data_IF_895708097099
#
_entry.id   IF_895708097099
#
_cell.length_a   1.000
_cell.length_b   1.000
_cell.length_c   1.000
_cell.angle_alpha   90.00
_cell.angle_beta   90.00
_cell.angle_gamma   90.00
#
_symmetry.space_group_name_H-M   'P 1'
#
loop_
_entity.id
_entity.type
_entity.pdbx_description
1 polymer ?
#
# COMPACT_ATOMS: atom_id res chain seq x y z
N UNK A 1 8.30 -53.77 -31.81
CA UNK A 1 7.93 -55.01 -31.80
C UNK A 1 6.88 -54.97 -31.19
N UNK A 2 6.00 -54.73 -30.37
CA UNK A 2 4.29 -55.48 -30.84
C UNK A 2 4.85 -56.66 -29.78
N UNK A 3 4.21 -57.20 -29.17
CA UNK A 3 2.66 -57.48 -29.06
C UNK A 3 2.37 -57.32 -27.12
N UNK A 4 1.42 -56.58 -26.52
CA UNK A 4 -0.84 -57.07 -27.04
C UNK A 4 -1.41 -58.66 -26.50
N UNK A 5 -2.72 -58.62 -25.86
CA UNK A 5 -3.33 -59.05 -25.65
C UNK A 5 -3.70 -60.05 -24.60
N UNK A 6 -4.88 -59.94 -23.29
CA UNK A 6 -6.40 -60.10 -23.67
C UNK A 6 -6.82 -60.22 -21.87
N UNK A 7 -7.80 -59.33 -21.82
CA UNK A 7 -9.23 -59.21 -21.98
C UNK A 7 -10.13 -60.46 -21.18
N UNK A 8 -11.09 -59.92 -20.53
CA UNK A 8 -12.60 -60.33 -20.79
C UNK A 8 -13.33 -59.50 -18.96
N UNK A 9 -14.16 -59.02 -19.43
CA UNK A 9 -15.47 -59.12 -19.62
C UNK A 9 -16.53 -59.59 -18.38
N UNK A 10 -17.56 -58.58 -17.64
CA UNK A 10 -19.24 -58.99 -17.57
C UNK A 10 -19.41 -58.02 -17.01
N UNK A 11 -20.32 -57.43 -17.18
CA UNK A 11 -21.49 -57.44 -18.17
C UNK A 11 -22.93 -56.77 -17.32
N UNK A 12 -23.79 -55.85 -17.32
CA UNK A 12 -25.05 -55.80 -16.59
C UNK A 12 -25.39 -54.85 -15.77
N UNK A 13 -26.68 -53.94 -16.40
CA UNK A 13 -27.94 -53.99 -17.17
C UNK A 13 -29.01 -53.00 -16.64
N UNK A 14 -29.27 -51.71 -17.52
CA UNK A 14 -30.26 -51.34 -17.50
C UNK A 14 -31.20 -50.16 -15.92
N UNK A 15 -31.78 -48.85 -16.36
CA UNK A 15 -32.78 -48.73 -17.20
C UNK A 15 -33.06 -47.37 -16.95
N UNK A 16 -33.67 -47.01 -18.71
CA UNK A 16 -33.93 -45.89 -18.52
C UNK A 16 -35.61 -45.54 -18.00
N UNK A 17 -36.09 -44.63 -18.13
CA UNK A 17 -37.64 -43.79 -18.55
C UNK A 17 -37.51 -42.43 -18.94
N UNK A 18 -38.31 -42.16 -19.68
CA UNK A 18 -38.90 -40.91 -20.64
C UNK A 18 -40.27 -40.83 -20.18
N UNK A 19 -41.04 -40.01 -19.62
CA UNK A 19 -42.19 -39.78 -20.25
C UNK A 19 -42.86 -37.88 -19.74
N UNK A 20 -41.93 -37.41 -20.98
CA UNK A 20 -43.48 -36.26 -21.34
C UNK A 20 -44.97 -35.93 -20.21
N UNK A 21 -44.90 -34.47 -19.88
CA UNK A 21 -45.98 -33.82 -20.90
C UNK A 21 -46.56 -32.08 -20.04
N UNK A 22 -46.09 -30.89 -20.53
CA UNK A 22 -46.73 -29.52 -20.36
C UNK A 22 -48.15 -30.04 -19.61
N UNK A 23 -48.00 -28.76 -18.89
CA UNK A 23 -49.38 -27.42 -19.24
C UNK A 23 -49.14 -26.06 -18.11
N UNK A 24 -49.17 -25.19 -19.03
CA UNK A 24 -49.08 -23.59 -18.65
C UNK A 24 -49.91 -22.91 -17.09
N UNK A 25 -49.37 -22.00 -16.61
CA UNK A 25 -49.99 -20.76 -16.21
C UNK A 25 -48.88 -20.05 -15.53
N UNK A 26 -48.83 -18.41 -15.96
CA UNK A 26 -49.28 -16.98 -15.34
C UNK A 26 -47.91 -16.81 -14.48
N UNK A 27 -47.61 -15.24 -14.63
CA UNK A 27 -46.37 -14.50 -14.07
C UNK A 27 -47.68 -13.77 -13.14
N UNK A 28 -47.09 -14.04 -12.34
CA UNK A 28 -47.38 -13.03 -11.09
C UNK A 28 -46.65 -11.06 -10.75
N UNK A 29 -46.95 -10.32 -11.83
CA UNK A 29 -47.03 -8.98 -11.82
C UNK A 29 -47.62 -8.76 -10.56
N UNK A 30 -46.65 -7.75 -10.01
CA UNK A 30 -47.03 -6.89 -8.61
C UNK A 30 -47.03 -5.76 -8.88
N UNK A 31 -47.66 -4.77 -9.28
CA UNK A 31 -48.13 -3.52 -9.85
C UNK A 31 -48.64 -2.69 -8.21
N UNK A 32 -47.95 -2.03 -7.63
CA UNK A 32 -48.48 -1.24 -6.31
C UNK A 32 -48.11 0.37 -7.07
N UNK A 33 -49.15 0.46 -7.62
CA UNK A 33 -49.37 2.33 -7.69
C UNK A 33 -49.80 2.24 -6.04
N UNK A 34 -48.93 3.73 -5.35
CA UNK A 34 -49.15 3.69 -4.76
C UNK A 34 -49.26 5.62 -4.92
N UNK A 35 -49.72 6.88 -5.32
CA UNK A 35 -49.77 8.50 -5.72
C UNK A 35 -49.72 9.14 -4.31
N UNK A 36 -48.59 9.89 -4.52
CA UNK A 36 -48.57 11.56 -4.33
C UNK A 36 -48.87 11.89 -3.26
N UNK A 37 -47.95 11.99 -1.87
CA UNK A 37 -48.47 13.38 -1.40
C UNK A 37 -47.27 14.39 -1.35
N UNK A 38 -47.30 15.49 -1.82
CA UNK A 38 -46.19 16.85 -2.28
C UNK A 38 -46.42 17.07 -0.98
N UNK A 39 -45.45 17.29 0.11
CA UNK A 39 -45.44 18.71 0.69
C UNK A 39 -44.09 19.56 0.64
N UNK A 40 -44.61 20.54 -0.49
CA UNK A 40 -43.87 21.87 -0.35
C UNK A 40 -43.34 22.58 0.88
N UNK A 41 -42.62 23.13 0.86
CA UNK A 41 -41.62 24.38 1.70
C UNK A 41 -40.31 25.08 0.89
N UNK A 42 -40.92 26.58 0.32
CA UNK A 42 -40.82 27.71 -0.17
C UNK A 42 -39.45 28.18 0.45
N UNK A 43 -38.72 28.37 -0.25
CA UNK A 43 -37.67 29.93 -0.11
C UNK A 43 -36.27 29.51 0.87
N UNK A 44 -35.29 29.58 0.28
CA UNK A 44 -34.47 30.87 -0.70
C UNK A 44 -33.44 30.52 -1.33
N UNK A 45 -33.70 31.25 -2.55
CA UNK A 45 -32.93 31.41 -3.38
C UNK A 45 -31.58 32.59 -2.68
N UNK A 46 -30.40 31.02 -3.31
CA UNK A 46 -29.17 32.15 -3.07
C UNK A 46 -28.36 31.47 -4.39
N UNK A 47 -28.73 32.30 -5.35
CA UNK A 47 -26.77 32.11 -6.77
C UNK A 47 -26.16 32.90 -5.79
N UNK A 48 -24.99 31.92 -5.56
CA UNK A 48 -23.51 32.29 -5.19
C UNK A 48 -22.86 31.92 -6.38
N UNK A 49 -22.04 32.96 -7.05
CA UNK A 49 -21.40 32.97 -8.19
C UNK A 49 -20.40 31.71 -8.55
N UNK A 50 -20.76 31.36 -9.72
CA UNK A 50 -18.94 30.00 -9.84
C UNK A 50 -18.30 30.90 -10.33
N UNK A 51 -16.70 31.09 -9.39
CA UNK A 51 -15.63 31.35 -9.83
C UNK A 51 -14.89 30.21 -9.61
N UNK A 52 -13.84 29.89 -10.94
CA UNK A 52 -12.99 28.97 -10.94
C UNK A 52 -11.68 29.24 -9.65
N UNK A 53 -11.31 28.40 -9.49
CA UNK A 53 -9.97 28.63 -8.43
C UNK A 53 -10.41 28.04 -6.65
N UNK A 54 -11.10 26.76 -6.82
CA UNK A 54 -10.13 26.19 -5.48
C UNK A 54 -10.78 24.54 -5.57
N UNK A 55 -9.37 23.84 -6.31
CA UNK A 55 -10.04 22.44 -5.75
C UNK A 55 -9.17 22.14 -4.43
N UNK A 56 -9.92 21.06 -3.66
CA UNK A 56 -9.18 20.69 -2.24
C UNK A 56 -8.10 20.63 -2.05
N UNK A 57 -7.61 21.18 -0.89
CA UNK A 57 -6.27 20.83 -0.75
C UNK A 57 -5.57 19.75 0.14
N UNK A 58 -4.39 19.70 0.27
CA UNK A 58 -3.74 18.76 0.97
C UNK A 58 -4.22 18.10 3.05
N UNK A 59 -4.71 19.75 3.38
CA UNK A 59 -5.11 19.67 4.30
C UNK A 59 -6.17 19.32 4.75
N UNK A 60 -7.04 19.19 3.30
CA UNK A 60 -8.98 19.32 3.29
C UNK A 60 -8.73 17.74 3.24
N UNK A 61 -7.77 16.81 2.87
CA UNK A 61 -7.69 15.24 3.02
C UNK A 61 -7.30 14.68 4.35
N UNK A 62 -6.46 15.55 4.61
CA UNK A 62 -5.98 15.20 6.13
C UNK A 62 -6.41 15.66 7.56
N UNK A 63 -7.95 16.43 7.12
CA UNK A 63 -8.16 16.99 7.97
C UNK A 63 -9.63 16.66 8.83
N UNK A 64 -10.17 15.36 7.91
CA UNK A 64 -11.41 14.10 7.98
C UNK A 64 -12.50 14.95 9.03
N UNK A 65 -12.84 16.44 8.76
CA UNK A 65 -13.61 16.91 10.07
C UNK A 65 -13.69 17.24 11.19
N UNK A 66 -12.84 18.01 12.10
CA UNK A 66 -12.18 18.54 12.89
C UNK A 66 -13.54 18.46 13.86
N UNK A 67 -14.49 17.41 14.24
CA UNK A 67 -15.56 17.27 15.18
C UNK A 67 -14.64 17.16 16.89
N UNK A 68 -13.59 16.52 16.51
CA UNK A 68 -12.96 15.73 18.07
C UNK A 68 -12.03 15.97 18.42
N UNK A 69 -11.38 17.79 17.94
CA UNK A 69 -10.12 18.28 18.66
C UNK A 69 -10.06 18.60 19.78
N UNK A 70 -11.27 18.75 20.83
CA UNK A 70 -11.64 18.35 22.04
C UNK A 70 -11.01 17.30 23.03
N UNK A 71 -11.77 16.21 22.19
CA UNK A 71 -11.76 14.93 22.89
C UNK A 71 -10.45 14.55 23.16
N UNK A 72 -9.17 14.90 21.88
CA UNK A 72 -7.65 14.73 22.10
C UNK A 72 -6.88 15.08 22.95
N UNK A 73 -6.74 16.45 22.70
CA UNK A 73 -5.88 17.37 24.07
C UNK A 73 -6.22 16.61 25.87
N UNK A 74 -7.75 16.37 25.50
CA UNK A 74 -7.97 15.89 26.99
C UNK A 74 -7.41 14.14 27.14
N UNK A 75 -6.56 13.40 26.51
CA UNK A 75 -6.83 12.13 26.99
C UNK A 75 -5.52 12.11 27.50
N UNK A 76 -5.65 11.44 29.08
CA UNK A 76 -5.42 11.24 30.08
C UNK A 76 -4.25 9.87 30.48
N UNK A 77 -4.63 9.08 29.40
CA UNK A 77 -3.71 8.01 29.33
C UNK A 77 -2.31 8.40 29.46
N UNK A 78 -1.53 7.22 29.32
CA UNK A 78 -0.15 6.99 29.40
C UNK A 78 0.35 7.10 28.41
N UNK A 79 1.07 7.55 27.91
CA UNK A 79 1.65 7.82 25.92
C UNK A 79 3.10 6.99 26.07
N UNK A 80 3.76 7.24 27.06
CA UNK A 80 5.17 6.28 26.98
C UNK A 80 5.13 5.10 28.02
N UNK A 81 5.48 3.87 27.62
CA UNK A 81 5.44 2.08 27.98
C UNK A 81 6.26 2.27 29.18
N UNK A 82 5.60 2.29 30.16
CA UNK A 82 6.32 1.80 31.31
C UNK A 82 6.74 0.58 31.64
N UNK A 83 7.88 -0.55 32.55
CA UNK A 83 7.99 -1.25 31.98
C UNK A 83 7.63 -2.69 32.76
N UNK A 84 7.01 -3.75 31.77
CA UNK A 84 5.71 -4.53 32.46
C UNK A 84 4.85 -4.20 31.65
N UNK A 85 4.37 -3.15 31.45
CA UNK A 85 3.23 -3.00 30.76
C UNK A 85 2.62 -2.58 29.72
N UNK A 86 1.36 -2.84 28.88
CA UNK A 86 0.89 -2.58 27.55
C UNK A 86 0.21 -0.95 27.71
N UNK A 87 0.44 -0.25 26.97
CA UNK A 87 -0.26 0.90 26.47
C UNK A 87 -1.59 0.77 26.22
N UNK A 88 -2.69 0.83 26.22
CA UNK A 88 -3.57 1.58 26.03
C UNK A 88 -3.32 2.07 24.54
N UNK A 89 -4.48 1.43 23.02
CA UNK A 89 -4.78 2.64 22.24
C UNK A 89 -5.72 3.69 22.26
N UNK A 90 -4.71 5.11 22.31
CA UNK A 90 -5.00 6.09 22.06
C UNK A 90 -6.05 6.45 20.93
N UNK A 91 -7.57 7.55 21.25
CA UNK A 91 -8.09 7.71 20.12
C UNK A 91 -8.33 8.06 19.03
N UNK A 92 -7.00 8.63 18.52
CA UNK A 92 -6.39 9.43 17.49
C UNK A 92 -6.02 7.82 16.20
N UNK A 93 -5.85 6.95 16.96
CA UNK A 93 -5.33 5.79 16.28
C UNK A 93 -6.36 4.58 15.81
N UNK A 94 -7.49 4.99 16.44
CA UNK A 94 -8.78 4.09 16.18
C UNK A 94 -9.38 4.47 14.89
N UNK A 95 -9.75 3.23 14.16
CA UNK A 95 -10.21 3.09 12.74
C UNK A 95 -11.28 2.61 12.35
N UNK A 96 -12.39 2.76 11.71
CA UNK A 96 -13.65 2.33 11.27
C UNK A 96 -13.00 0.91 11.02
N UNK A 97 -13.99 -0.07 11.25
CA UNK A 97 -13.99 -1.36 10.41
C UNK A 97 -14.18 -1.31 8.53
N UNK A 98 -13.72 -1.50 7.71
CA UNK A 98 -14.25 -1.78 6.52
C UNK A 98 -14.59 -2.32 6.06
N UNK A 99 -15.97 -1.56 5.65
CA UNK A 99 -17.51 -2.20 5.05
C UNK A 99 -17.49 -1.48 3.98
N UNK A 100 -18.17 -2.78 2.83
CA UNK A 100 -18.29 -2.07 1.44
C UNK A 100 -18.00 -3.12 -0.04
N UNK A 101 -19.16 -2.57 -0.86
CA UNK A 101 -18.86 -3.66 -2.61
C UNK A 101 -17.58 -3.88 -3.07
N UNK A 102 -16.87 -2.52 -2.83
CA UNK A 102 -15.56 -2.05 -3.86
C UNK A 102 -14.59 -3.05 -2.93
N UNK A 103 -14.55 -2.87 -1.77
CA UNK A 103 -13.72 -3.45 -0.86
C UNK A 103 -14.12 -5.11 -1.33
N UNK A 104 -15.08 -6.02 -0.95
CA UNK A 104 -15.44 -6.93 -1.47
C UNK A 104 -15.10 -7.76 -3.14
N UNK A 105 -15.38 -6.58 -4.02
CA UNK A 105 -14.77 -6.99 -5.37
C UNK A 105 -13.36 -7.09 -5.41
N UNK A 106 -12.74 -6.11 -4.84
CA UNK A 106 -11.03 -5.98 -4.74
C UNK A 106 -10.68 -7.92 -4.34
N UNK A 107 -11.01 -7.75 -3.37
CA UNK A 107 -10.58 -8.95 -2.20
C UNK A 107 -10.69 -10.29 -2.66
N UNK A 108 -12.32 -10.46 -3.88
CA UNK A 108 -12.34 -11.48 -4.66
C UNK A 108 -11.61 -11.45 -5.68
N UNK A 109 -11.24 -10.85 -6.29
CA UNK A 109 -10.21 -10.48 -7.08
C UNK A 109 -8.72 -11.19 -7.18
N UNK A 110 -8.76 -10.60 -5.86
CA UNK A 110 -6.93 -10.56 -5.58
C UNK A 110 -6.65 -12.37 -5.26
N UNK A 111 -8.11 -13.58 -4.73
CA UNK A 111 -8.04 -14.39 -4.03
C UNK A 111 -8.12 -15.18 -5.59
N UNK A 112 -8.85 -14.57 -6.45
CA UNK A 112 -8.91 -15.60 -8.18
C UNK A 112 -7.92 -15.75 -8.44
N UNK A 113 -6.61 -13.85 -8.75
CA UNK A 113 -5.67 -14.54 -9.00
C UNK A 113 -4.57 -14.93 -8.48
N UNK A 114 -4.46 -15.23 -7.13
CA UNK A 114 -3.47 -15.91 -6.47
C UNK A 114 -2.68 -14.53 -6.15
N UNK A 115 -3.13 -13.23 -5.89
CA UNK A 115 -2.05 -12.76 -5.92
C UNK A 115 -2.06 -11.60 -4.11
N UNK A 116 -1.04 -11.52 -3.53
CA UNK A 116 -1.08 -11.20 -2.01
C UNK A 116 -0.96 -9.56 -2.07
N UNK A 117 -1.15 -8.81 -1.03
CA UNK A 117 -1.76 -7.64 -0.63
C UNK A 117 -1.18 -7.40 1.12
N UNK A 118 -0.11 -6.25 0.87
CA UNK A 118 0.81 -5.54 2.06
C UNK A 118 -0.45 -5.65 3.18
N UNK A 119 -1.93 -4.89 2.37
CA UNK A 119 -2.75 -4.30 2.96
C UNK A 119 -3.44 -5.76 4.27
N UNK A 120 -3.45 -6.87 3.42
CA UNK A 120 -4.09 -8.06 4.32
C UNK A 120 -3.30 -8.53 5.26
N UNK A 121 -1.67 -9.21 4.26
CA UNK A 121 -0.57 -9.92 5.20
C UNK A 121 -0.16 -8.73 6.62
N UNK A 122 0.35 -7.62 6.42
CA UNK A 122 0.73 -6.71 7.40
C UNK A 122 -1.04 -6.25 8.41
N UNK A 123 -1.67 -6.24 7.65
CA UNK A 123 -3.27 -6.31 8.79
C UNK A 123 -3.27 -4.35 8.95
N UNK A 124 -3.65 -3.47 7.62
CA UNK A 124 -3.05 -2.16 7.54
C UNK A 124 -4.52 -1.78 7.96
N UNK A 125 -4.25 -1.11 9.32
CA UNK A 125 -5.82 -0.41 9.65
C UNK A 125 -6.48 0.67 8.04
N UNK A 126 -5.72 0.74 7.75
CA UNK A 126 -6.09 2.04 6.29
C UNK A 126 -6.99 1.29 4.94
N UNK A 127 -7.11 -0.08 5.63
CA UNK A 127 -7.69 -1.11 4.06
C UNK A 127 -8.70 -0.64 3.73
N UNK A 128 -9.48 -0.06 4.31
CA UNK A 128 -11.07 0.22 4.07
C UNK A 128 -11.12 1.38 3.33
N UNK A 129 -10.48 2.65 3.63
CA UNK A 129 -9.78 3.58 3.18
C UNK A 129 -9.49 3.52 1.73
N UNK A 130 -8.24 2.55 1.60
CA UNK A 130 -7.17 2.34 0.31
C UNK A 130 -8.64 1.92 -0.78
N UNK A 131 -9.20 0.98 -0.36
CA UNK A 131 -9.79 -0.19 -1.23
C UNK A 131 -11.07 0.25 -1.56
N UNK A 132 -11.48 1.29 -0.44
CA UNK A 132 -13.17 1.46 -0.16
C UNK A 132 -13.04 3.08 -1.77
N UNK A 133 -12.12 2.96 -2.16
CA UNK A 133 -12.55 4.53 -3.19
C UNK A 133 -14.02 4.35 -4.27
N UNK A 134 -14.53 5.61 -4.27
CA UNK A 134 -15.80 5.99 -5.09
C UNK A 134 -15.26 6.64 -6.58
N UNK A 135 -16.47 7.19 -7.01
CA UNK A 135 -16.52 7.70 -8.43
C UNK A 135 -15.56 8.71 -8.08
N UNK A 136 -15.52 9.65 -6.83
CA UNK A 136 -13.87 10.97 -7.06
C UNK A 136 -13.03 10.39 -6.46
N UNK A 137 -12.51 9.30 -5.70
CA UNK A 137 -11.41 8.97 -5.24
C UNK A 137 -10.34 8.11 -5.81
N UNK A 138 -9.35 8.05 -5.78
CA UNK A 138 -8.15 7.16 -6.58
C UNK A 138 -8.23 6.11 -6.02
N UNK A 139 -8.59 4.83 -6.16
CA UNK A 139 -8.23 3.45 -5.82
C UNK A 139 -6.99 3.30 -5.89
N UNK A 140 -6.30 3.12 -5.05
CA UNK A 140 -5.16 2.37 -4.71
C UNK A 140 -4.91 1.19 -4.10
N UNK A 141 -3.92 0.22 -4.73
CA UNK A 141 -3.42 -1.13 -4.04
C UNK A 141 -1.89 -1.33 -4.07
N UNK A 142 -1.88 -1.87 -2.48
CA UNK A 142 -0.10 -2.07 -2.99
C UNK A 142 -0.31 -3.63 -2.82
N UNK A 143 0.14 -4.23 -4.29
CA UNK A 143 0.58 -5.92 -4.55
C UNK A 143 1.76 -6.24 -3.44
N UNK A 144 1.57 -7.13 -3.37
CA UNK A 144 2.98 -7.85 -2.75
C UNK A 144 3.32 -8.81 -3.38
N UNK A 145 4.51 -9.10 -4.25
CA UNK A 145 4.90 -9.69 -5.31
C UNK A 145 5.94 -10.89 -4.65
N UNK A 146 5.66 -12.18 -5.03
CA UNK A 146 7.10 -12.85 -4.66
C UNK A 146 6.30 -13.84 -3.36
N UNK A 147 4.68 -14.03 -2.77
CA UNK A 147 4.48 -14.21 -2.06
C UNK A 147 4.17 -13.79 -1.00
N UNK A 148 3.73 -14.53 0.19
CA UNK A 148 3.39 -14.13 1.29
C UNK A 148 4.65 -14.22 2.75
N UNK A 149 5.80 -14.77 2.12
CA UNK A 149 6.73 -15.52 3.18
C UNK A 149 8.02 -15.26 2.98
N UNK A 150 8.55 -14.51 3.28
CA UNK A 150 10.03 -14.09 3.61
C UNK A 150 10.92 -14.05 4.27
N UNK A 151 12.05 -14.21 3.57
CA UNK A 151 13.63 -14.75 4.48
C UNK A 151 14.13 -14.03 5.09
N UNK A 152 13.44 -13.15 5.69
CA UNK A 152 13.86 -12.30 6.85
C UNK A 152 12.65 -11.73 7.92
N UNK A 153 13.24 -11.88 9.46
CA UNK A 153 12.64 -11.66 10.49
C UNK A 153 12.57 -10.83 10.97
N UNK A 154 12.35 -9.22 10.45
CA UNK A 154 12.04 -8.00 11.05
C UNK A 154 10.48 -8.08 12.29
N UNK A 155 11.56 -7.31 13.32
CA UNK A 155 10.44 -7.73 15.00
C UNK A 155 9.13 -6.92 14.59
N UNK A 156 9.00 -5.91 13.56
CA UNK A 156 8.07 -5.11 13.35
C UNK A 156 6.71 -5.89 13.11
N UNK A 157 7.46 -6.69 11.70
CA UNK A 157 6.87 -6.99 10.65
C UNK A 157 5.73 -8.52 10.84
N UNK A 158 4.36 -8.64 10.19
CA UNK A 158 3.98 -9.61 10.66
C UNK A 158 3.63 -10.90 9.16
N UNK A 159 4.54 -10.69 8.57
CA UNK A 159 4.38 -11.18 6.76
C UNK A 159 5.27 -12.38 7.57
N UNK A 160 4.88 -13.63 7.32
CA UNK A 160 5.30 -15.44 7.49
C UNK A 160 7.10 -15.19 7.23
N UNK A 161 7.72 -16.13 7.94
CA UNK A 161 8.68 -15.88 7.57
C UNK A 161 9.22 -17.56 7.52
N UNK A 162 9.86 -17.61 6.53
CA UNK A 162 10.26 -19.23 6.42
C UNK A 162 11.85 -19.17 5.42
N UNK A 163 13.16 -20.24 5.50
CA UNK A 163 14.16 -19.97 5.46
C UNK A 163 14.22 -19.99 3.81
N UNK A 164 13.28 -21.37 2.91
CA UNK A 164 13.00 -21.70 2.01
C UNK A 164 11.82 -21.53 1.67
N UNK A 165 11.15 -20.43 0.92
CA UNK A 165 9.79 -20.21 0.99
C UNK A 165 9.74 -20.82 -0.65
N UNK A 166 7.91 -20.83 -0.99
CA UNK A 166 7.88 -21.10 -2.22
C UNK A 166 8.64 -20.52 -3.37
N UNK A 167 8.74 -21.40 -4.69
CA UNK A 167 9.31 -21.13 -5.70
C UNK A 167 8.17 -19.98 -6.18
N UNK A 168 8.77 -19.04 -6.83
CA UNK A 168 8.49 -17.90 -7.66
C UNK A 168 7.43 -18.57 -8.92
N UNK A 169 6.50 -18.17 -8.81
CA UNK A 169 5.38 -18.47 -10.05
C UNK A 169 5.44 -17.30 -11.25
N UNK A 170 6.53 -18.27 -12.29
CA UNK A 170 6.62 -17.44 -13.66
C UNK A 170 5.88 -16.12 -13.99
N UNK A 171 4.15 -16.83 -13.73
CA UNK A 171 3.68 -15.96 -14.28
C UNK A 171 2.85 -15.16 -13.70
N UNK A 172 3.66 -14.74 -12.56
CA UNK A 172 2.93 -13.76 -11.27
C UNK A 172 3.08 -12.19 -12.02
N UNK A 173 4.33 -11.84 -12.76
CA UNK A 173 4.57 -10.51 -13.30
C UNK A 173 3.44 -9.76 -14.51
N UNK A 174 2.94 -11.20 -15.48
CA UNK A 174 1.63 -11.06 -16.35
C UNK A 174 0.90 -11.01 -15.35
N UNK A 175 -0.06 -11.87 -14.85
CA UNK A 175 -0.89 -12.07 -14.02
C UNK A 175 -1.11 -10.68 -13.19
N UNK A 176 -0.38 -10.23 -12.20
CA UNK A 176 -0.44 -8.66 -11.63
C UNK A 176 -0.77 -7.33 -13.00
N UNK A 177 0.08 -7.89 -14.00
CA UNK A 177 0.21 -6.45 -14.70
C UNK A 177 -1.32 -6.45 -15.25
N UNK A 178 -1.62 -7.89 -15.69
CA UNK A 178 -3.40 -7.92 -16.06
C UNK A 178 -4.17 -7.67 -15.21
N UNK A 179 -3.97 -8.00 -13.90
CA UNK A 179 -4.89 -7.19 -12.68
C UNK A 179 -4.82 -5.84 -12.14
N UNK A 180 -3.84 -5.38 -12.55
CA UNK A 180 -3.66 -3.95 -12.08
C UNK A 180 -4.53 -2.88 -13.63
N UNK A 181 -4.32 -3.29 -14.63
CA UNK A 181 -4.55 -3.14 -15.24
C UNK A 181 -6.63 -3.26 -15.81
N UNK A 182 -6.54 -4.13 -15.40
CA UNK A 182 -8.20 -4.52 -15.55
C UNK A 182 -8.53 -3.44 -14.19
N UNK A 183 -8.07 -3.30 -13.16
CA UNK A 183 -9.15 -2.48 -12.06
C UNK A 183 -8.90 -1.13 -12.35
N UNK A 184 -8.14 -0.91 -13.22
CA UNK A 184 -8.34 0.77 -14.04
C UNK A 184 -7.42 1.63 -12.79
N UNK A 185 -6.70 1.23 -12.03
CA UNK A 185 -5.73 2.14 -11.32
C UNK A 185 -4.71 3.19 -12.11
N UNK A 186 -4.90 4.35 -11.21
CA UNK A 186 -3.93 5.24 -11.67
C UNK A 186 -2.53 5.34 -11.06
N UNK A 187 -2.62 4.65 -9.77
CA UNK A 187 -1.59 4.34 -8.97
C UNK A 187 -1.24 3.09 -8.92
N UNK A 188 0.00 2.26 -8.73
CA UNK A 188 0.23 0.94 -7.72
C UNK A 188 1.43 1.01 -7.03
N UNK A 189 1.68 0.53 -6.07
CA UNK A 189 2.58 0.27 -5.22
C UNK A 189 3.21 -0.99 -5.46
N UNK A 190 3.94 -1.65 -5.83
CA UNK A 190 4.75 -2.67 -5.67
C UNK A 190 5.23 -3.04 -4.43
N UNK A 191 5.18 -4.05 -4.07
CA UNK A 191 6.46 -3.97 -2.69
C UNK A 191 6.50 -5.71 -2.78
N UNK A 192 7.57 -6.63 -1.76
CA UNK A 192 7.50 -8.17 -2.02
C UNK A 192 8.45 -8.29 -0.39
N UNK A 193 8.37 -9.64 -0.07
CA UNK A 193 9.13 -9.79 1.14
C UNK A 193 10.28 -10.11 0.48
N UNK A 194 11.31 -9.78 1.34
CA UNK A 194 13.11 -10.41 1.13
C UNK A 194 12.60 -12.04 0.37
N UNK A 195 13.90 -11.83 -0.71
CA UNK A 195 14.10 -13.54 -1.41
C UNK A 195 15.35 -13.28 -1.24
N UNK A 196 15.92 -13.69 0.02
CA UNK A 196 17.52 -14.00 -0.12
C UNK A 196 17.78 -15.36 -0.60
N UNK A 197 16.99 -16.49 -0.85
CA UNK A 197 17.15 -17.51 -1.66
C UNK A 197 17.27 -17.44 -3.21
N UNK A 198 16.74 -16.28 -3.46
CA UNK A 198 16.80 -15.92 -4.76
C UNK A 198 18.61 -15.16 -4.82
N UNK A 199 19.29 -15.46 -6.31
CA UNK A 199 20.64 -14.44 -6.67
C UNK A 199 20.56 -12.94 -6.39
N UNK A 200 19.38 -12.50 -7.07
CA UNK A 200 18.91 -11.53 -7.23
C UNK A 200 18.22 -10.60 -6.33
N UNK A 201 17.76 -11.30 -5.30
CA UNK A 201 16.81 -11.31 -4.18
C UNK A 201 15.70 -10.80 -4.72
N UNK A 202 15.16 -11.23 -6.16
CA UNK A 202 13.81 -11.03 -6.78
C UNK A 202 13.55 -9.90 -7.91
N UNK A 203 14.98 -8.54 -8.05
CA UNK A 203 14.74 -7.98 -8.63
C UNK A 203 14.23 -8.13 -9.99
N UNK A 204 14.85 -9.35 -10.95
CA UNK A 204 14.29 -9.46 -12.18
C UNK A 204 13.09 -9.39 -12.01
N UNK A 205 11.89 -10.20 -10.92
CA UNK A 205 10.57 -10.66 -10.53
C UNK A 205 9.75 -9.04 -10.67
N UNK A 206 10.35 -7.91 -9.57
CA UNK A 206 9.90 -6.57 -10.22
C UNK A 206 10.09 -5.92 -11.53
N UNK A 207 11.21 -6.09 -12.29
CA UNK A 207 11.40 -5.48 -13.01
C UNK A 207 10.39 -5.72 -14.49
N UNK A 208 10.25 -7.18 -14.19
CA UNK A 208 9.43 -7.88 -15.55
C UNK A 208 7.89 -7.50 -14.95
N UNK A 209 7.64 -6.87 -13.72
CA UNK A 209 6.21 -6.67 -13.30
C UNK A 209 6.00 -5.42 -13.67
N UNK A 210 6.94 -4.15 -13.34
CA UNK A 210 7.19 -3.14 -14.22
C UNK A 210 7.02 -2.89 -15.57
N UNK A 211 7.81 -3.33 -16.26
CA UNK A 211 7.46 -3.52 -17.43
C UNK A 211 6.41 -3.64 -18.36
N UNK A 212 5.68 -5.19 -17.87
CA UNK A 212 4.24 -5.61 -18.12
C UNK A 212 3.27 -4.74 -18.25
N UNK A 213 3.20 -3.47 -16.77
CA UNK A 213 2.26 -2.77 -16.34
C UNK A 213 2.34 -2.00 -17.71
N UNK A 214 3.14 -0.73 -17.98
CA UNK A 214 3.68 -0.11 -18.23
C UNK A 214 3.93 -0.18 -20.28
N UNK A 215 3.93 -1.82 -20.31
CA UNK A 215 3.25 -1.97 -21.65
C UNK A 215 1.67 -2.06 -21.76
N UNK A 216 1.11 -2.25 -21.22
CA UNK A 216 0.13 -2.82 -21.31
C UNK A 216 -0.89 -1.09 -21.11
N UNK A 217 -0.52 0.03 -20.01
CA UNK A 217 -0.57 1.15 -20.04
C UNK A 217 0.21 1.69 -19.41
N UNK A 218 0.90 2.67 -20.00
CA UNK A 218 2.04 3.46 -19.87
C UNK A 218 1.51 4.76 -18.93
N UNK A 219 0.04 5.17 -18.79
CA UNK A 219 -0.46 6.08 -17.64
C UNK A 219 -0.15 5.91 -16.57
N UNK A 220 0.03 4.51 -15.94
CA UNK A 220 -0.04 4.00 -14.67
C UNK A 220 0.93 4.35 -14.49
N UNK A 221 0.84 5.61 -12.84
CA UNK A 221 1.96 5.52 -12.12
C UNK A 221 2.74 4.52 -10.95
N UNK A 222 3.66 3.91 -11.48
CA UNK A 222 4.70 2.64 -10.22
C UNK A 222 5.47 2.82 -9.53
N UNK A 223 4.84 2.96 -8.32
CA UNK A 223 5.97 3.24 -7.12
C UNK A 223 6.78 1.71 -6.94
N UNK A 224 7.77 1.44 -6.81
CA UNK A 224 8.14 0.38 -5.71
C UNK A 224 8.75 0.18 -5.01
N UNK A 225 8.08 -0.29 -3.58
CA UNK A 225 8.91 -0.44 -2.28
C UNK A 225 9.68 -1.78 -2.15
N UNK A 226 11.18 -1.10 -2.76
CA UNK A 226 12.08 -2.49 -2.82
C UNK A 226 12.72 -2.59 -1.38
N UNK A 227 12.90 -4.69 -1.53
CA UNK A 227 13.89 -4.64 -0.02
C UNK A 227 15.39 -4.14 -0.44
N UNK A 228 16.62 -4.12 0.09
CA UNK A 228 17.68 -3.40 0.33
C UNK A 228 18.63 -4.58 -0.71
N UNK A 229 18.11 -5.84 -1.05
CA UNK A 229 18.95 -6.73 -2.23
C UNK A 229 19.75 -7.12 -1.36
N UNK A 230 20.37 -7.36 0.15
CA UNK A 230 21.91 -7.21 0.38
C UNK A 230 22.86 -6.33 0.34
N UNK A 231 22.61 -5.18 -0.57
CA UNK A 231 23.51 -3.86 -0.46
C UNK A 231 24.21 -4.33 -2.53
N UNK A 232 23.12 -5.35 -2.77
CA UNK A 232 23.63 -5.77 -4.14
C UNK A 232 22.82 -4.20 -5.31
N UNK A 233 23.62 -4.05 -5.54
CA UNK A 233 23.44 -2.46 -6.72
C UNK A 233 22.88 -2.49 -7.87
N UNK A 234 23.54 -3.56 -8.36
CA UNK A 234 23.17 -4.44 -9.82
C UNK A 234 21.34 -4.64 -9.62
N UNK A 235 20.79 -5.10 -8.74
CA UNK A 235 19.13 -5.38 -8.48
C UNK A 235 18.58 -4.01 -8.59
N UNK A 236 19.18 -2.83 -7.50
CA UNK A 236 18.90 -1.56 -7.62
C UNK A 236 18.89 -1.14 -8.70
N UNK A 237 19.86 -1.22 -9.50
CA UNK A 237 19.88 -0.80 -11.23
C UNK A 237 18.73 -1.04 -11.85
N UNK A 238 18.73 -2.63 -12.01
CA UNK A 238 17.54 -3.41 -12.54
C UNK A 238 16.29 -3.20 -12.11
N UNK A 239 15.74 -2.64 -11.34
CA UNK A 239 14.50 -1.83 -10.92
C UNK A 239 14.30 -0.22 -11.39
N UNK A 240 15.55 0.43 -11.25
CA UNK A 240 15.69 1.80 -11.42
C UNK A 240 15.37 2.07 -12.68
N UNK A 241 15.82 1.13 -13.73
CA UNK A 241 15.88 1.17 -15.07
C UNK A 241 14.51 0.83 -15.97
N UNK A 242 13.89 -0.23 -14.45
CA UNK A 242 12.46 -0.98 -15.34
C UNK A 242 11.24 -0.14 -16.04
N UNK A 243 11.34 1.01 -16.03
CA UNK A 243 10.44 1.46 -16.16
C UNK A 243 9.38 2.73 -15.45
N UNK A 244 9.50 1.90 -13.80
CA UNK A 244 9.19 2.44 -12.42
C UNK A 244 9.25 4.21 -12.26
N UNK A 245 7.86 5.23 -12.06
CA UNK A 245 7.71 6.47 -11.67
C UNK A 245 8.57 6.61 -9.97
N UNK A 246 8.33 5.71 -8.93
CA UNK A 246 9.04 6.15 -7.58
C UNK A 246 9.78 5.16 -7.16
N UNK A 247 11.23 5.01 -7.19
CA UNK A 247 12.12 4.17 -6.26
C UNK A 247 11.95 4.30 -4.78
N UNK A 248 11.21 3.19 -3.92
CA UNK A 248 10.54 3.22 -2.25
C UNK A 248 11.35 2.18 -1.71
N UNK A 249 12.44 2.38 -0.61
CA UNK A 249 12.74 1.96 0.44
C UNK A 249 13.03 2.63 1.77
N UNK A 250 12.48 2.11 2.57
CA UNK A 250 12.23 2.01 3.79
C UNK A 250 13.52 1.86 4.65
N UNK A 251 14.04 3.36 5.43
CA UNK A 251 14.55 2.84 6.34
C UNK A 251 14.55 2.36 8.07
N UNK A 252 12.48 2.44 8.16
CA UNK A 252 11.80 1.73 8.92
C UNK A 252 12.18 2.96 10.25
N UNK A 253 13.29 3.29 10.64
CA UNK A 253 13.68 3.36 12.12
C UNK A 253 14.86 4.03 12.31
N UNK A 254 15.67 5.06 13.17
CA UNK A 254 16.97 5.49 13.57
C UNK A 254 17.97 4.59 13.55
N UNK A 255 19.08 5.26 13.13
CA UNK A 255 21.10 4.27 13.03
C UNK A 255 20.79 3.48 14.10
N UNK A 256 20.32 3.69 15.53
CA UNK A 256 20.42 2.62 16.84
C UNK A 256 20.09 1.58 16.82
N UNK A 257 18.51 1.75 16.52
CA UNK A 257 17.21 0.81 16.81
C UNK A 257 17.47 0.18 15.32
N UNK A 258 18.31 0.17 14.75
CA UNK A 258 17.92 -0.96 13.29
C UNK A 258 18.16 -2.23 13.27
N UNK A 259 19.55 -2.73 14.42
CA UNK A 259 19.47 -4.43 14.83
C UNK A 259 18.47 -4.84 15.74
N UNK A 260 17.79 -3.97 16.32
CA UNK A 260 16.62 -4.04 17.39
C UNK A 260 15.36 -4.04 16.69
N UNK A 261 14.99 -3.72 15.18
CA UNK A 261 13.83 -3.29 15.12
C UNK A 261 13.52 -4.34 13.99
N UNK A 262 14.58 -4.24 12.46
CA UNK A 262 15.19 -4.85 11.43
C UNK A 262 15.60 -6.34 11.52
N UNK A 263 15.51 -7.21 10.41
CA UNK A 263 16.72 -8.17 10.38
C UNK A 263 18.10 -7.91 10.32
N UNK A 264 18.94 -8.59 11.15
CA UNK A 264 20.48 -8.35 11.14
C UNK A 264 21.28 -8.27 9.89
N UNK A 265 20.24 -8.64 8.65
CA UNK A 265 21.32 -8.57 7.55
C UNK A 265 20.70 -7.08 7.43
N UNK A 266 19.82 -6.38 7.50
CA UNK A 266 19.57 -4.71 7.20
C UNK A 266 20.08 -3.96 8.00
N UNK A 267 20.63 -2.98 7.15
CA UNK A 267 21.17 -1.91 8.50
C UNK A 267 20.84 -0.67 7.22
N UNK A 268 21.34 0.69 7.86
CA UNK A 268 20.84 2.43 7.60
C UNK A 268 21.73 2.44 6.30
N UNK A 269 23.38 2.25 6.56
CA UNK A 269 24.21 2.30 5.76
C UNK A 269 23.69 1.66 4.13
N UNK A 270 23.46 0.37 4.50
CA UNK A 270 22.77 -0.47 3.50
C UNK A 270 21.55 0.44 2.32
N UNK A 271 20.79 0.62 3.63
CA UNK A 271 19.90 1.40 3.29
C UNK A 271 19.78 2.58 2.25
N UNK A 272 20.28 3.47 2.83
CA UNK A 272 21.05 4.46 2.55
C UNK A 272 21.57 4.68 1.11
N UNK A 273 22.52 3.71 0.89
CA UNK A 273 23.39 3.32 -0.54
C UNK A 273 22.38 2.61 -1.19
N UNK A 274 21.14 2.07 -1.49
CA UNK A 274 20.39 1.66 -2.32
C UNK A 274 20.08 2.52 -2.66
N UNK A 275 19.18 3.66 -1.90
CA UNK A 275 18.20 4.63 -2.18
C UNK A 275 19.20 5.69 -2.99
N UNK A 276 20.47 6.06 -2.60
CA UNK A 276 21.39 7.24 -3.44
C UNK A 276 21.94 6.57 -4.60
N UNK A 277 21.68 4.97 -4.72
CA UNK A 277 22.56 4.47 -6.17
C UNK A 277 21.12 4.30 -7.29
N UNK A 278 20.29 4.50 -6.56
CA UNK A 278 18.50 4.73 -7.80
C UNK A 278 18.85 5.68 -8.10
N UNK A 279 19.04 6.89 -7.14
CA UNK A 279 18.95 8.48 -8.20
C UNK A 279 20.51 8.27 -8.98
N UNK A 280 21.71 7.78 -8.43
CA UNK A 280 22.94 8.21 -9.36
C UNK A 280 22.62 6.97 -10.96
N UNK A 281 21.82 5.80 -10.72
CA UNK A 281 21.14 5.03 -12.00
C UNK A 281 20.49 6.28 -12.92
N UNK A 282 19.48 6.49 -12.40
CA UNK A 282 18.02 7.47 -13.06
C UNK A 282 18.05 9.10 -12.02
N UNK A 283 18.74 10.09 -12.88
CA UNK A 283 18.67 11.36 -11.54
C UNK A 283 17.00 11.69 -11.30
N UNK A 284 16.53 11.25 -12.28
CA UNK A 284 14.73 12.11 -12.76
C UNK A 284 14.02 10.96 -11.96
N UNK A 285 14.62 9.69 -11.82
CA UNK A 285 13.59 9.11 -10.64
C UNK A 285 13.10 9.87 -9.20
N UNK A 286 12.19 9.06 -8.63
CA UNK A 286 11.68 9.83 -7.50
C UNK A 286 11.88 9.06 -6.79
N UNK A 287 12.83 9.45 -5.55
CA UNK A 287 13.28 8.54 -4.35
C UNK A 287 12.42 8.77 -3.09
N UNK A 288 11.62 7.57 -2.25
CA UNK A 288 11.03 7.43 -1.43
C UNK A 288 11.36 6.67 0.36
N UNK A 289 11.01 6.99 1.26
CA UNK A 289 11.80 5.97 2.44
C UNK A 289 10.31 6.23 3.16
N UNK A 290 10.33 5.46 4.79
CA UNK A 290 9.27 5.47 5.69
C UNK A 290 10.48 5.13 6.77
N UNK A 291 9.71 5.95 8.16
CA UNK A 291 10.43 5.89 9.28
C UNK A 291 9.42 6.05 10.10
N UNK A 292 8.90 4.84 10.94
CA UNK A 292 7.75 4.56 11.83
C UNK A 292 8.49 4.99 13.42
N UNK A 293 7.62 5.63 13.71
CA UNK A 293 7.60 5.86 15.77
C UNK A 293 7.18 5.44 16.28
N UNK A 294 7.66 5.14 17.67
CA UNK A 294 7.06 5.07 19.04
C UNK A 294 7.84 3.74 19.08
N UNK A 295 9.12 3.67 18.18
CA UNK A 295 9.89 2.27 18.85
C UNK A 295 10.64 2.08 19.70
N UNK A 296 11.23 3.30 20.10
CA UNK A 296 11.89 3.98 21.77
C UNK A 296 12.90 4.95 21.02
N UNK A 297 13.04 5.66 19.67
CA UNK A 297 13.94 6.53 19.29
C UNK A 297 13.38 8.21 19.80
N UNK A 298 14.69 8.60 19.57
CA UNK A 298 14.84 10.62 20.62
C UNK A 298 14.40 10.99 19.37
N UNK A 299 14.06 12.54 19.80
CA UNK A 299 13.72 13.55 18.32
C UNK A 299 15.51 13.57 18.14
N UNK A 300 16.21 13.94 18.85
CA UNK A 300 17.71 14.15 18.15
C UNK A 300 17.91 12.89 16.94
N UNK A 301 17.37 11.95 17.48
CA UNK A 301 18.16 10.78 16.45
C UNK A 301 17.05 10.41 15.40
N UNK A 302 15.63 11.23 15.26
CA UNK A 302 14.71 11.36 14.15
C UNK A 302 15.76 12.31 13.04
N UNK A 303 16.03 13.51 14.37
CA UNK A 303 16.72 14.66 12.74
C UNK A 303 17.88 14.27 12.52
N UNK A 304 18.73 13.31 13.13
CA UNK A 304 19.98 12.71 12.56
C UNK A 304 19.63 11.96 11.59
N UNK A 305 18.61 11.02 11.33
CA UNK A 305 18.19 10.00 10.65
C UNK A 305 18.10 11.11 9.35
N UNK A 306 16.88 12.12 9.78
CA UNK A 306 16.61 13.11 8.61
C UNK A 306 17.17 13.58 7.87
N UNK A 307 18.52 13.99 8.58
CA UNK A 307 19.83 14.80 7.86
C UNK A 307 20.29 14.11 6.88
N UNK A 308 20.90 12.62 7.25
CA UNK A 308 21.32 11.41 6.96
C UNK A 308 20.20 11.18 5.50
N UNK A 309 18.85 11.40 5.03
CA UNK A 309 18.41 10.85 4.37
C UNK A 309 18.30 11.95 2.99
N UNK A 310 18.39 13.49 3.59
CA UNK A 310 18.35 14.79 2.88
C UNK A 310 19.63 14.34 2.38
N UNK A 311 20.84 14.14 2.63
CA UNK A 311 22.13 13.69 2.27
C UNK A 311 22.55 12.90 1.57
N UNK A 312 21.61 11.39 1.67
CA UNK A 312 21.74 10.67 0.24
C UNK A 312 20.91 11.16 -0.93
N UNK A 313 19.54 12.52 -0.80
CA UNK A 313 19.10 12.50 -1.91
C UNK A 313 17.70 11.83 -2.08
N UNK A 314 17.48 12.05 -0.96
CA UNK A 314 15.88 11.06 -1.08
C UNK A 314 14.88 12.15 -0.96
N UNK A 315 13.93 12.12 -2.09
CA UNK A 315 12.98 13.04 -2.22
C UNK A 315 11.73 13.16 -1.35
N UNK A 316 11.23 11.77 -1.07
CA UNK A 316 10.36 12.14 -0.26
C UNK A 316 10.09 11.00 1.01
N UNK A 317 9.42 11.59 2.00
CA UNK A 317 9.18 11.25 3.51
C UNK A 317 7.65 10.95 4.39
N UNK A 318 8.28 9.79 4.66
CA UNK A 318 6.74 9.47 5.54
C UNK A 318 6.80 8.81 6.43
N UNK A 319 5.97 9.00 7.97
CA UNK A 319 6.33 8.96 9.13
C UNK A 319 5.37 8.72 9.62
N UNK A 320 5.02 7.35 10.30
CA UNK A 320 3.67 6.85 10.53
C UNK A 320 4.21 6.34 11.89
N UNK A 321 2.72 6.47 12.91
CA UNK A 321 3.23 5.89 14.39
C UNK A 321 3.12 4.02 14.24
N UNK A 322 4.35 2.99 14.49
CA UNK A 322 4.62 2.13 14.91
C UNK A 322 3.09 0.59 16.02
N UNK A 323 2.42 0.50 14.48
CA UNK A 323 1.75 -0.35 15.29
C UNK A 323 2.04 -2.13 15.46
N UNK A 324 2.04 -2.45 16.46
CA UNK A 324 2.15 -3.67 17.18
C UNK A 324 1.14 -4.93 16.27
N UNK A 325 2.08 -5.81 15.13
CA UNK A 325 0.66 -6.45 14.84
C UNK A 325 -0.05 -7.61 15.70
N UNK A 326 0.67 -8.43 16.50
CA UNK A 326 0.29 -9.19 17.28
C UNK A 326 1.34 -9.14 18.80
N UNK A 327 1.09 -9.26 19.55
CA UNK A 327 1.66 -9.67 20.92
C UNK A 327 3.20 -9.98 21.11
N UNK A 328 3.28 -11.00 19.83
CA UNK A 328 4.38 -11.22 19.47
C UNK A 328 5.76 -10.35 18.92
N UNK A 329 5.32 -9.38 18.59
CA UNK A 329 5.94 -8.21 17.71
C UNK A 329 6.43 -7.53 18.98
N UNK A 330 7.34 -6.67 18.88
CA UNK A 330 7.78 -5.52 19.25
C UNK A 330 6.76 -4.98 19.88
N UNK A 331 6.87 -4.64 21.30
CA UNK A 331 5.71 -3.38 21.84
C UNK A 331 6.12 -2.16 21.13
N UNK A 332 4.85 -1.34 21.43
CA UNK A 332 5.11 0.07 21.45
C UNK A 332 5.51 0.89 22.56
N UNK A 333 6.80 1.75 22.31
CA UNK A 333 7.22 2.08 23.20
C UNK A 333 6.41 3.30 23.13
N UNK A 334 5.88 4.32 22.27
CA UNK A 334 5.53 5.82 22.74
C UNK A 334 4.16 5.81 21.53
N UNK A 335 3.19 6.09 21.98
CA UNK A 335 2.14 6.72 21.17
C UNK A 335 2.69 7.92 20.84
N UNK A 336 2.95 8.32 19.63
CA UNK A 336 3.13 9.56 19.38
C UNK A 336 1.77 10.52 18.98
N UNK A 337 1.54 11.60 19.56
CA UNK A 337 0.62 12.46 19.28
C UNK A 337 0.34 13.45 18.04
N UNK A 338 -0.50 13.53 17.30
CA UNK A 338 -1.30 14.36 16.20
C UNK A 338 0.21 15.63 16.24
N UNK A 339 0.38 16.74 17.38
CA UNK A 339 0.99 17.71 17.16
C UNK A 339 2.51 17.08 16.79
N UNK A 340 2.80 15.89 17.44
CA UNK A 340 4.15 15.89 17.39
C UNK A 340 4.75 15.19 15.77
N UNK A 341 3.24 14.83 15.32
CA UNK A 341 3.76 14.25 13.90
C UNK A 341 3.41 15.64 12.93
N UNK A 342 2.77 16.79 12.75
CA UNK A 342 2.62 17.96 12.34
C UNK A 342 4.10 18.50 12.46
N UNK A 343 4.47 18.36 14.15
CA UNK A 343 6.05 19.04 13.73
C UNK A 343 7.14 18.47 13.13
N UNK A 344 7.57 16.92 12.71
CA UNK A 344 7.98 16.53 12.22
C UNK A 344 7.54 16.64 10.41
N UNK A 345 6.54 17.06 10.32
CA UNK A 345 6.33 17.30 8.65
C UNK A 345 6.51 18.64 8.24
N UNK A 346 6.69 19.67 8.97
CA UNK A 346 7.33 21.12 9.10
C UNK A 346 8.82 20.86 9.23
N UNK A 347 9.29 20.25 10.02
CA UNK A 347 10.77 19.67 9.95
C UNK A 347 10.81 19.17 8.56
N UNK A 348 10.75 17.66 8.21
CA UNK A 348 11.04 17.57 6.68
C UNK A 348 11.09 18.61 5.67
N UNK A 349 9.36 18.90 5.65
CA UNK A 349 9.42 20.43 4.50
C UNK A 349 10.38 21.39 4.38
N UNK A 350 10.87 21.57 5.83
CA UNK A 350 12.08 22.93 6.42
C UNK A 350 13.71 22.33 5.62
N UNK A 351 13.42 21.17 5.47
CA UNK A 351 14.66 20.17 5.33
C UNK A 351 14.69 20.35 3.44
N UNK A 352 13.10 20.54 2.59
CA UNK A 352 13.48 20.25 1.56
C UNK A 352 13.53 19.17 1.13
N UNK A 353 12.78 18.56 1.94
CA UNK A 353 12.05 16.56 1.45
C UNK A 353 10.84 17.36 0.03
N UNK A 354 10.95 17.26 -1.14
CA UNK A 354 9.92 17.29 -1.93
C UNK A 354 7.96 17.21 -1.34
N UNK A 355 8.39 16.47 -0.18
CA UNK A 355 7.19 15.86 0.65
C UNK A 355 7.11 14.96 1.48
N UNK A 356 6.40 15.09 2.54
CA UNK A 356 6.64 14.98 3.95
C UNK A 356 5.08 14.91 4.48
N UNK A 357 4.72 13.60 3.98
CA UNK A 357 3.50 12.87 5.25
C UNK A 357 3.74 12.44 6.30
N UNK A 358 3.24 13.00 7.50
CA UNK A 358 3.51 12.85 8.77
C UNK A 358 2.17 12.74 9.38
N UNK A 359 1.84 11.52 9.97
CA UNK A 359 0.30 11.20 10.53
C UNK A 359 0.69 9.88 11.34
N UNK A 360 -0.50 9.52 12.14
CA UNK A 360 -0.51 8.52 13.38
C UNK A 360 -1.03 7.31 11.89
N UNK A 361 -1.86 7.52 11.32
CA UNK A 361 -2.38 6.46 10.56
C UNK A 361 -1.46 6.55 9.12
N UNK A 362 -0.64 7.25 9.22
CA UNK A 362 0.66 7.67 7.58
C UNK A 362 1.00 5.95 7.19
N UNK A 363 1.46 5.56 6.03
CA UNK A 363 2.00 4.56 5.85
C UNK A 363 2.70 4.77 5.00
N UNK A 364 3.59 4.06 4.22
CA UNK A 364 4.31 3.99 3.04
C UNK A 364 3.90 4.12 2.00
N UNK A 365 2.99 3.72 1.47
CA UNK A 365 1.50 3.39 0.68
C UNK A 365 0.90 3.99 0.77
N UNK A 366 0.54 5.63 1.54
CA UNK A 366 -1.01 6.11 1.73
C UNK A 366 -1.04 7.11 0.89
N UNK A 367 -2.46 7.07 0.45
CA UNK A 367 -3.32 8.05 -0.44
C UNK A 367 -2.33 9.23 -0.45
N UNK A 368 -2.09 9.90 0.63
CA UNK A 368 -1.64 11.41 0.35
C UNK A 368 -0.44 11.89 -0.30
N UNK A 369 0.51 10.89 -0.18
CA UNK A 369 1.68 10.80 -1.17
C UNK A 369 1.90 10.26 -2.06
N UNK A 370 0.44 9.58 -2.58
CA UNK A 370 0.45 8.82 -4.05
C UNK A 370 -0.46 10.42 -4.80
N UNK A 371 -1.20 10.88 -3.88
CA UNK A 371 -1.63 12.18 -4.82
C UNK A 371 -0.89 12.97 -5.14
N UNK A 372 -0.06 13.52 -4.63
CA UNK A 372 0.81 14.04 -4.48
C UNK A 372 1.96 14.33 -5.69
N UNK A 373 2.43 13.10 -5.49
CA UNK A 373 3.71 12.13 -6.61
C UNK A 373 2.75 12.02 -8.00
N UNK A 374 1.68 12.09 -7.91
CA UNK A 374 0.44 11.90 -9.24
C UNK A 374 0.96 12.96 -9.49
N UNK A 375 0.42 14.37 -9.36
CA UNK A 375 0.17 15.64 -9.48
C UNK A 375 1.36 15.98 -10.07
N UNK A 376 2.84 15.70 -9.08
CA UNK A 376 4.23 16.57 -9.37
C UNK A 376 4.76 15.39 -10.42
N UNK A 377 4.49 14.38 -10.65
CA UNK A 377 5.27 13.72 -11.80
C UNK A 377 4.05 14.13 -13.45
N UNK A 378 2.76 14.54 -13.41
CA UNK A 378 1.71 15.02 -14.05
C UNK A 378 2.32 16.46 -14.55
N UNK A 379 2.82 16.94 -13.57
CA UNK A 379 3.56 18.97 -13.90
C UNK A 379 4.71 18.51 -14.66
N UNK A 380 5.36 17.82 -14.16
CA UNK A 380 6.75 17.22 -15.01
C UNK A 380 6.70 16.73 -16.40
N UNK A 381 5.97 16.21 -16.51
CA UNK A 381 5.43 15.40 -17.95
C UNK A 381 4.97 16.33 -18.52
N UNK A 382 4.41 17.22 -18.56
CA UNK A 382 3.77 18.51 -19.01
C UNK A 382 4.34 19.95 -19.30
N UNK A 383 5.83 19.81 -18.51
CA UNK A 383 6.55 20.73 -18.48
C UNK A 383 7.74 20.30 -19.46
N UNK A 384 7.81 18.88 -19.24
CA UNK A 384 8.72 18.40 -20.89
C UNK A 384 8.25 18.23 -22.45
N UNK A 385 6.89 18.18 -22.00
CA UNK A 385 6.49 18.41 -23.35
C UNK A 385 6.20 19.95 -24.12
N UNK A 386 6.43 21.01 -23.17
CA UNK A 386 6.58 22.05 -23.51
C UNK A 386 8.04 22.59 -24.39
N UNK A 387 8.53 21.93 -23.49
CA UNK A 387 9.93 22.26 -23.91
C UNK A 387 10.40 21.34 -25.52
N UNK A 388 9.94 20.03 -25.31
CA UNK A 388 10.21 19.32 -26.86
C UNK A 388 9.49 19.82 -27.66
#
# INVERSE_FOLDING_TARGET
MALFIQSCCFLGRFSSCNLLRSSRATPVVYTSNFSTVVKSSSHHDRKKDISDEDGPNLQDFISGELSEKSKWAEYKGDLKRQKGERLRLPPWLKTEIPIGKNFNRLKNTLRDLNLHTVCEEARCPNIGECWGGGEFSTATATIMLMGDTCTRGCRFCSVKTARQPPPLDPNEPYNTAKAIVAWGLDYVVLTSVDRDDLSDGGAEHFAKTVSNIKERNAAILVECLTPDFRGDLTSVEKIALSGLDVYAHNVETVRELQRYVRDPRANIDQSLKVLRHAKEVKSTILTKTSIMLGLGETDEQIQDTLQELREAGVDCLTLGQYMQPTKRHLKVDEYVTPEKFAHWEKVGNDMGFLYTASGPLVRSSYKAGEFFLKNLLDKRKADEKKEA
#
